data_IF_585181452655
#
_entry.id   IF_585181452655
#
_cell.length_a   1.000
_cell.length_b   1.000
_cell.length_c   1.000
_cell.angle_alpha   90.00
_cell.angle_beta   90.00
_cell.angle_gamma   90.00
#
_symmetry.space_group_name_H-M   'P 1'
#
loop_
_entity.id
_entity.type
_entity.pdbx_description
1 polymer ?
#
# COMPACT_ATOMS: atom_id res chain seq x y z
N UNK A 1 -99.41 4.59 -20.80
CA UNK A 1 -98.44 3.66 -21.47
C UNK A 1 -97.11 5.05 -22.00
N UNK A 2 -96.61 5.77 -21.34
CA UNK A 2 -95.76 7.17 -21.21
C UNK A 2 -94.45 7.43 -20.39
N UNK A 3 -94.34 6.59 -19.18
CA UNK A 3 -93.60 6.77 -18.19
C UNK A 3 -93.13 5.64 -18.21
N UNK A 4 -92.60 4.66 -19.14
CA UNK A 4 -90.94 4.47 -19.24
C UNK A 4 -90.09 4.36 -20.87
N UNK A 5 -90.59 4.93 -21.17
CA UNK A 5 -89.87 6.71 -22.27
C UNK A 5 -88.72 7.40 -21.48
N UNK A 6 -89.24 7.91 -20.38
CA UNK A 6 -88.54 9.31 -19.34
C UNK A 6 -87.43 8.51 -18.65
N UNK A 7 -87.43 7.05 -18.22
CA UNK A 7 -86.59 6.83 -17.28
C UNK A 7 -85.22 6.48 -18.49
N UNK A 8 -85.57 5.97 -19.76
CA UNK A 8 -84.40 5.09 -20.24
C UNK A 8 -83.10 6.47 -21.00
N UNK A 9 -83.95 7.75 -21.21
CA UNK A 9 -83.31 8.65 -21.99
C UNK A 9 -82.61 9.55 -20.55
N UNK A 10 -82.73 9.33 -19.58
CA UNK A 10 -82.03 9.78 -18.27
C UNK A 10 -81.28 8.71 -17.85
N UNK A 11 -81.45 7.45 -17.60
CA UNK A 11 -80.27 6.71 -17.91
C UNK A 11 -78.89 6.69 -18.74
N UNK A 12 -79.26 7.03 -19.96
CA UNK A 12 -78.59 7.11 -21.14
C UNK A 12 -77.64 8.42 -21.09
N UNK A 13 -77.94 9.25 -20.35
CA UNK A 13 -77.57 10.42 -20.49
C UNK A 13 -76.90 10.44 -18.89
N UNK A 14 -77.17 9.95 -18.51
CA UNK A 14 -76.09 9.75 -16.71
C UNK A 14 -74.74 8.79 -17.29
N UNK A 15 -75.00 7.82 -18.09
CA UNK A 15 -74.26 7.07 -18.31
C UNK A 15 -72.89 7.62 -19.61
N UNK A 16 -73.35 8.73 -20.50
CA UNK A 16 -72.93 9.25 -21.24
C UNK A 16 -71.63 10.30 -19.96
N UNK A 17 -72.26 11.11 -19.13
CA UNK A 17 -71.21 11.65 -18.45
C UNK A 17 -70.60 11.23 -17.65
N UNK A 18 -70.93 9.93 -17.44
CA UNK A 18 -70.26 8.98 -16.26
C UNK A 18 -68.56 8.59 -17.31
N UNK A 19 -69.16 8.21 -18.28
CA UNK A 19 -68.05 7.86 -19.63
C UNK A 19 -67.13 9.23 -20.16
N UNK A 20 -67.64 9.86 -20.30
CA UNK A 20 -66.59 11.57 -20.20
C UNK A 20 -66.03 12.11 -19.47
N UNK A 21 -65.93 11.76 -17.84
CA UNK A 21 -65.91 12.18 -16.45
C UNK A 21 -64.65 10.85 -16.65
N UNK A 22 -64.76 9.87 -16.88
CA UNK A 22 -63.81 8.68 -16.58
C UNK A 22 -62.88 8.98 -18.02
N UNK A 23 -63.21 9.33 -18.81
CA UNK A 23 -62.09 9.29 -20.05
C UNK A 23 -61.61 10.53 -19.90
N UNK A 24 -61.95 11.63 -19.43
CA UNK A 24 -61.17 12.96 -18.69
C UNK A 24 -59.86 12.94 -17.91
N UNK A 25 -60.28 11.47 -16.81
CA UNK A 25 -59.46 11.27 -15.24
C UNK A 25 -58.60 10.19 -15.88
N UNK A 26 -58.95 9.19 -17.35
CA UNK A 26 -57.81 8.35 -17.78
C UNK A 26 -56.71 9.43 -18.32
N UNK A 27 -57.32 10.36 -19.71
CA UNK A 27 -56.32 11.49 -20.05
C UNK A 27 -55.23 12.24 -19.34
N UNK A 28 -55.86 12.94 -17.98
CA UNK A 28 -55.25 12.85 -16.87
C UNK A 28 -54.05 12.47 -16.49
N UNK A 29 -53.88 10.56 -16.04
CA UNK A 29 -53.18 10.06 -15.70
C UNK A 29 -52.75 9.37 -16.84
N UNK A 30 -52.92 9.66 -17.65
CA UNK A 30 -51.97 9.24 -18.81
C UNK A 30 -51.12 10.18 -19.10
N UNK A 31 -51.47 11.33 -19.12
CA UNK A 31 -50.09 12.34 -19.77
C UNK A 31 -49.51 12.68 -17.85
N UNK A 32 -49.69 12.00 -16.91
CA UNK A 32 -48.92 11.95 -16.10
C UNK A 32 -47.68 11.21 -16.07
N UNK A 33 -48.51 10.34 -16.33
CA UNK A 33 -47.58 8.59 -16.52
C UNK A 33 -46.29 9.46 -17.70
N UNK A 34 -46.61 9.52 -18.56
CA UNK A 34 -46.06 10.14 -19.60
C UNK A 34 -44.98 10.59 -19.28
N UNK A 35 -44.99 12.06 -18.82
CA UNK A 35 -44.26 13.05 -18.07
C UNK A 35 -43.36 12.68 -17.12
N UNK A 36 -44.13 11.56 -16.10
CA UNK A 36 -43.19 11.03 -14.84
C UNK A 36 -42.03 9.71 -15.80
N UNK A 37 -42.48 9.39 -16.93
CA UNK A 37 -41.25 8.46 -17.77
C UNK A 37 -40.98 8.97 -18.31
N UNK A 38 -40.88 9.99 -18.77
CA UNK A 38 -39.83 11.08 -19.38
C UNK A 38 -38.61 11.44 -18.44
N UNK A 39 -39.20 12.39 -17.52
CA UNK A 39 -38.38 12.78 -16.62
C UNK A 39 -37.20 11.58 -16.04
N UNK A 40 -37.48 11.12 -15.84
CA UNK A 40 -36.86 9.20 -15.26
C UNK A 40 -35.64 8.97 -16.64
N UNK A 41 -36.66 8.56 -17.64
CA UNK A 41 -35.38 8.84 -18.54
C UNK A 41 -34.61 9.94 -18.76
N UNK A 42 -34.28 11.25 -18.75
CA UNK A 42 -34.05 12.07 -18.60
C UNK A 42 -32.87 12.17 -17.64
N UNK A 43 -33.17 11.95 -16.21
CA UNK A 43 -32.56 11.67 -15.15
C UNK A 43 -31.33 10.22 -15.46
N UNK A 44 -32.03 9.37 -15.88
CA UNK A 44 -30.90 7.86 -16.38
C UNK A 44 -30.30 8.79 -17.25
N UNK A 45 -30.05 9.52 -18.46
CA UNK A 45 -29.32 9.68 -19.33
C UNK A 45 -28.45 10.72 -18.55
N UNK A 46 -28.80 12.09 -17.70
CA UNK A 46 -27.78 13.35 -17.30
C UNK A 46 -26.89 12.14 -16.20
N UNK A 47 -27.29 10.71 -15.41
CA UNK A 47 -26.58 10.27 -14.74
C UNK A 47 -25.88 9.57 -15.96
N UNK A 48 -26.18 8.67 -16.78
CA UNK A 48 -24.73 7.90 -17.67
C UNK A 48 -24.20 9.03 -18.48
N UNK A 49 -24.55 10.51 -18.38
CA UNK A 49 -23.55 10.71 -19.43
C UNK A 49 -22.82 12.07 -18.14
N UNK A 50 -23.11 11.73 -16.91
CA UNK A 50 -22.16 12.05 -15.79
C UNK A 50 -21.16 10.81 -15.64
N UNK A 51 -21.64 9.75 -15.26
CA UNK A 51 -20.51 8.78 -15.26
C UNK A 51 -19.85 8.76 -16.81
N UNK A 52 -20.04 9.08 -17.81
CA UNK A 52 -19.10 9.00 -19.12
C UNK A 52 -18.21 10.40 -19.06
N UNK A 53 -18.82 11.44 -18.33
CA UNK A 53 -17.53 12.31 -18.14
C UNK A 53 -17.37 12.67 -16.97
N UNK A 54 -16.81 11.73 -15.99
CA UNK A 54 -16.37 11.47 -15.04
C UNK A 54 -15.34 10.17 -15.67
N UNK A 55 -15.94 9.53 -16.51
CA UNK A 55 -14.56 8.23 -16.55
C UNK A 55 -13.65 8.48 -18.17
N UNK A 56 -14.00 9.90 -18.33
CA UNK A 56 -13.34 10.81 -19.31
C UNK A 56 -12.37 11.59 -19.09
N UNK A 57 -12.10 11.98 -17.50
CA UNK A 57 -11.05 12.50 -16.93
C UNK A 57 -10.40 11.35 -16.91
N UNK A 58 -9.39 11.81 -17.30
CA UNK A 58 -7.69 10.75 -17.40
C UNK A 58 -7.08 10.84 -16.05
N UNK A 59 -5.87 10.74 -15.85
CA UNK A 59 -4.94 10.80 -14.64
C UNK A 59 -5.07 12.00 -14.44
N UNK A 60 -5.33 12.53 -12.97
CA UNK A 60 -5.44 13.97 -12.65
C UNK A 60 -4.22 14.48 -12.74
N UNK A 61 -4.06 16.12 -12.76
CA UNK A 61 -2.22 16.20 -13.07
C UNK A 61 -1.61 16.32 -11.96
N UNK A 62 -2.35 16.32 -10.71
CA UNK A 62 -1.27 16.06 -9.24
C UNK A 62 -0.50 14.98 -9.46
N UNK A 63 -1.57 13.84 -9.81
CA UNK A 63 -0.82 12.39 -9.77
C UNK A 63 0.47 12.45 -11.35
N UNK A 64 0.65 12.83 -12.01
CA UNK A 64 1.09 12.98 -13.08
C UNK A 64 2.83 13.89 -12.47
N UNK A 65 2.58 15.24 -11.80
CA UNK A 65 3.15 16.08 -11.26
C UNK A 65 3.98 15.31 -10.14
N UNK A 66 3.49 14.72 -8.84
CA UNK A 66 3.79 13.73 -8.10
C UNK A 66 5.09 13.10 -8.94
N UNK A 67 4.22 12.17 -9.91
CA UNK A 67 5.72 10.88 -10.57
C UNK A 67 6.52 11.98 -11.13
N UNK A 68 6.43 12.95 -11.65
CA UNK A 68 7.59 13.65 -12.37
C UNK A 68 8.25 14.17 -11.26
N UNK A 69 8.22 14.76 -10.33
CA UNK A 69 8.90 14.90 -8.98
C UNK A 69 9.61 13.60 -8.19
N UNK A 70 8.99 12.28 -7.85
CA UNK A 70 9.46 11.13 -7.71
C UNK A 70 11.00 10.92 -9.04
N UNK A 71 10.42 10.99 -10.25
CA UNK A 71 11.98 11.09 -11.27
C UNK A 71 12.70 12.14 -11.21
N UNK A 72 12.23 12.96 -10.85
CA UNK A 72 13.67 13.94 -10.77
C UNK A 72 14.59 14.36 -9.76
N UNK A 73 14.52 13.14 -8.62
CA UNK A 73 15.08 12.11 -7.73
C UNK A 73 16.41 11.37 -8.59
N UNK A 74 15.92 10.87 -9.70
CA UNK A 74 16.90 10.06 -10.83
C UNK A 74 17.98 10.98 -11.01
N UNK A 75 18.65 12.27 -10.63
CA UNK A 75 19.61 12.72 -10.79
C UNK A 75 20.80 12.93 -9.90
N UNK A 76 20.63 10.87 -9.49
CA UNK A 76 21.50 10.88 -8.90
C UNK A 76 21.58 10.55 -6.80
N UNK A 77 20.20 11.54 -6.97
CA UNK A 77 19.76 11.20 -5.39
C UNK A 77 19.15 10.13 -5.43
N UNK A 78 18.42 9.70 -5.80
CA UNK A 78 17.85 8.06 -5.52
C UNK A 78 19.27 6.90 -5.74
N UNK A 79 20.37 7.34 -6.38
CA UNK A 79 21.34 6.35 -6.63
C UNK A 79 22.03 6.64 -5.42
N UNK A 80 22.40 7.49 -4.65
CA UNK A 80 23.27 7.77 -3.25
C UNK A 80 21.69 7.04 -2.00
N UNK A 81 20.62 6.76 -2.32
CA UNK A 81 20.01 6.09 -1.21
C UNK A 81 19.80 4.82 -1.48
N UNK A 82 20.04 4.27 -2.83
CA UNK A 82 20.26 2.58 -3.29
C UNK A 82 20.68 2.47 -4.91
N UNK A 83 21.80 1.63 -5.15
CA UNK A 83 22.01 1.15 -6.24
C UNK A 83 21.46 0.69 -7.26
N UNK A 84 20.91 1.42 -8.04
CA UNK A 84 20.44 1.05 -9.40
C UNK A 84 18.86 1.43 -8.95
N UNK A 85 18.33 2.08 -7.96
CA UNK A 85 16.51 2.22 -7.62
C UNK A 85 16.30 3.28 -8.83
N UNK A 86 15.48 3.19 -9.37
CA UNK A 86 14.62 4.48 -10.70
C UNK A 86 13.16 4.36 -10.47
N UNK A 87 12.19 4.89 -10.09
CA UNK A 87 10.57 5.23 -10.61
C UNK A 87 10.57 5.55 -12.11
N UNK A 88 11.49 5.61 -13.02
CA UNK A 88 10.85 5.75 -14.39
C UNK A 88 11.54 4.37 -14.98
N UNK A 89 12.23 3.63 -14.64
CA UNK A 89 12.52 1.89 -14.85
C UNK A 89 11.53 1.07 -15.35
N UNK A 90 10.27 1.33 -14.46
CA UNK A 90 9.04 0.18 -13.72
C UNK A 90 7.99 1.19 -14.85
N UNK A 91 6.65 0.33 -14.99
CA UNK A 91 5.45 0.66 -15.68
C UNK A 91 5.57 1.48 -14.05
N UNK A 92 4.59 2.32 -14.52
CA UNK A 92 3.64 2.84 -12.87
C UNK A 92 2.41 3.30 -13.22
N UNK A 93 1.74 2.16 -12.79
CA UNK A 93 0.12 2.01 -13.24
C UNK A 93 -0.99 2.97 -11.62
N UNK A 94 -1.54 4.22 -11.93
CA UNK A 94 -1.77 4.65 -10.78
C UNK A 94 -3.27 4.51 -11.20
N UNK A 95 -3.95 3.84 -10.11
CA UNK A 95 -5.53 3.18 -9.78
C UNK A 95 -6.67 4.73 -9.37
N UNK A 96 -7.27 4.95 -10.14
CA UNK A 96 -8.87 6.02 -9.86
C UNK A 96 -9.99 5.30 -10.29
N UNK A 97 -10.73 4.97 -9.18
CA UNK A 97 -12.16 4.18 -9.55
C UNK A 97 -11.69 2.59 -10.20
N UNK A 98 -12.10 2.69 -11.96
CA UNK A 98 -12.38 1.40 -12.67
C UNK A 98 -11.25 1.53 -13.33
N UNK A 99 -9.82 2.58 -13.49
CA UNK A 99 -9.25 1.74 -14.73
C UNK A 99 -8.07 2.33 -13.63
N UNK A 100 -6.88 1.93 -14.39
CA UNK A 100 -5.16 2.26 -14.00
C UNK A 100 -5.02 3.22 -14.88
N UNK A 101 -4.07 4.02 -14.68
CA UNK A 101 -3.60 4.75 -15.87
C UNK A 101 -1.82 4.59 -15.68
N UNK A 102 -0.96 3.65 -16.76
CA UNK A 102 0.04 3.33 -16.34
C UNK A 102 1.08 4.72 -17.38
N UNK A 103 1.73 4.88 -16.89
CA UNK A 103 2.96 5.72 -17.21
C UNK A 103 4.35 4.94 -17.05
N UNK A 104 4.93 5.09 -18.18
CA UNK A 104 5.87 4.74 -19.05
C UNK A 104 6.37 5.31 -20.60
N UNK A 105 7.88 5.80 -20.75
CA UNK A 105 8.52 6.29 -21.25
C UNK A 105 7.81 7.08 -22.05
N UNK A 106 7.08 8.13 -21.27
CA UNK A 106 6.49 9.25 -21.51
C UNK A 106 5.36 9.29 -21.95
N UNK A 107 4.93 8.13 -21.78
CA UNK A 107 3.08 7.73 -22.79
C UNK A 107 2.69 7.41 -21.31
N UNK A 108 1.24 7.68 -21.26
CA UNK A 108 0.08 7.57 -20.44
C UNK A 108 -0.90 6.66 -21.01
N UNK A 109 -1.16 5.60 -20.85
CA UNK A 109 -2.06 4.72 -21.11
C UNK A 109 -2.97 4.30 -20.08
N UNK A 110 -4.68 4.24 -20.39
CA UNK A 110 -5.22 3.52 -19.85
C UNK A 110 -5.93 2.92 -19.98
N UNK A 111 -5.96 1.64 -18.72
CA UNK A 111 -6.04 -0.38 -19.01
C UNK A 111 -7.53 0.30 -17.82
N UNK A 112 -8.11 -1.55 -17.68
CA UNK A 112 -8.53 -1.79 -16.72
C UNK A 112 -7.18 -2.39 -15.61
N UNK A 113 -8.04 -2.20 -13.96
CA UNK A 113 -7.27 -2.67 -13.32
C UNK A 113 -6.30 -3.98 -13.29
N UNK A 114 -5.35 -4.38 -13.00
CA UNK A 114 -4.91 -5.62 -12.89
C UNK A 114 -5.39 -6.48 -11.89
N UNK A 115 -5.16 -5.92 -10.88
CA UNK A 115 -5.79 -6.30 -9.38
C UNK A 115 -7.38 -6.33 -8.88
N UNK A 116 -8.40 -6.73 -8.88
CA UNK A 116 -9.68 -6.21 -8.30
C UNK A 116 -9.64 -5.37 -7.20
N UNK A 117 -8.39 -5.21 -6.61
CA UNK A 117 -8.49 -3.95 -5.36
C UNK A 117 -7.37 -3.34 -5.06
N UNK A 118 -8.11 -1.99 -4.75
CA UNK A 118 -6.83 -0.97 -4.69
C UNK A 118 -5.43 -1.64 -4.18
N UNK A 119 -4.20 -1.59 -4.71
CA UNK A 119 -2.92 -1.53 -3.91
C UNK A 119 -2.36 -0.72 -4.18
N UNK A 120 -1.23 -0.95 -2.82
CA UNK A 120 0.25 -0.13 -3.25
C UNK A 120 1.11 -0.99 -2.95
N UNK A 121 1.63 -1.49 -4.65
CA UNK A 121 2.47 -2.75 -4.08
C UNK A 121 3.80 -2.88 -5.47
N UNK A 122 4.29 -3.35 -5.79
CA UNK A 122 5.34 -4.33 -7.09
C UNK A 122 4.78 -5.20 -7.33
N UNK A 123 4.30 -5.31 -8.71
CA UNK A 123 3.46 -6.27 -9.19
C UNK A 123 4.14 -6.96 -10.39
N UNK A 124 4.87 -8.36 -10.37
CA UNK A 124 5.05 -8.91 -11.52
C UNK A 124 4.02 -9.75 -12.31
N UNK A 125 4.58 -9.39 -13.93
CA UNK A 125 3.60 -9.47 -14.97
C UNK A 125 4.58 -10.21 -16.46
N UNK A 126 3.81 -10.90 -17.20
CA UNK A 126 4.65 -11.37 -17.85
C UNK A 126 5.89 -10.58 -19.10
N UNK A 127 5.70 -9.24 -19.06
CA UNK A 127 5.74 -8.06 -19.58
C UNK A 127 7.22 -7.40 -18.86
N UNK A 128 6.95 -7.53 -17.50
CA UNK A 128 8.08 -7.22 -16.58
C UNK A 128 6.96 -6.99 -15.26
N UNK A 129 8.10 -5.70 -14.49
CA UNK A 129 7.71 -5.97 -13.18
C UNK A 129 6.80 -4.32 -12.87
N UNK A 130 5.23 -4.04 -12.38
CA UNK A 130 4.96 -3.05 -12.48
C UNK A 130 4.23 -1.70 -11.07
N UNK A 131 4.81 -1.29 -10.96
CA UNK A 131 4.79 -0.36 -9.65
C UNK A 131 2.97 -0.08 -9.80
N UNK A 132 2.25 -0.76 -8.52
CA UNK A 132 0.90 -0.32 -8.47
C UNK A 132 0.67 1.09 -7.36
N UNK A 133 -0.11 1.64 -7.87
CA UNK A 133 -0.37 3.03 -7.02
C UNK A 133 -2.02 3.48 -6.83
N UNK A 134 -2.36 3.61 -5.70
CA UNK A 134 -3.72 4.09 -5.65
C UNK A 134 -3.29 5.64 -5.84
N UNK A 135 -4.10 6.50 -6.45
CA UNK A 135 -4.19 8.18 -6.89
C UNK A 135 -4.02 8.46 -5.56
N UNK A 136 -3.38 9.70 -5.23
CA UNK A 136 -3.07 10.76 -4.74
C UNK A 136 -4.63 10.81 -3.65
N UNK A 137 -5.47 11.19 -4.70
CA UNK A 137 -6.98 11.54 -4.07
C UNK A 137 -7.54 10.47 -3.06
N UNK A 138 -7.04 9.20 -3.89
CA UNK A 138 -8.03 7.83 -2.92
C UNK A 138 -6.87 7.71 -2.05
N UNK A 139 -5.69 8.05 -2.10
CA UNK A 139 -4.38 7.59 -0.74
C UNK A 139 -5.44 8.44 0.09
N UNK A 140 -5.29 9.90 -0.20
CA UNK A 140 -5.94 11.27 0.68
C UNK A 140 -7.46 10.30 1.71
N UNK A 141 -8.17 9.81 0.86
CA UNK A 141 -9.46 9.39 1.34
C UNK A 141 -9.42 8.05 2.29
N UNK A 142 -8.56 7.08 1.79
CA UNK A 142 -8.50 6.31 2.86
C UNK A 142 -7.06 5.80 3.60
N UNK A 143 -6.85 7.00 3.91
CA UNK A 143 -5.58 7.18 5.06
C UNK A 143 -4.40 6.52 4.74
N UNK A 144 -3.41 6.44 6.31
CA UNK A 144 -2.64 5.42 6.26
C UNK A 144 -2.36 4.37 5.25
N UNK A 145 -1.05 3.35 4.74
CA UNK A 145 -1.12 2.25 4.26
C UNK A 145 -1.18 1.33 5.19
N UNK A 146 -1.83 0.33 5.65
CA UNK A 146 -1.55 -0.58 7.11
C UNK A 146 -1.18 -1.93 5.54
N UNK A 147 0.51 -2.20 5.97
CA UNK A 147 1.03 -2.88 4.98
C UNK A 147 0.50 -4.85 5.33
N UNK A 148 0.22 -5.70 4.10
CA UNK A 148 0.18 -6.50 4.32
C UNK A 148 0.11 -7.83 3.86
N UNK A 149 1.31 -8.83 3.83
CA UNK A 149 1.60 -10.16 3.21
C UNK A 149 0.04 -11.09 3.08
N UNK A 150 -0.08 -11.65 2.37
CA UNK A 150 -1.09 -13.18 2.51
C UNK A 150 -0.23 -14.04 1.54
N UNK A 151 -0.14 -15.47 1.57
CA UNK A 151 0.43 -16.83 1.49
C UNK A 151 0.75 -16.75 0.08
N UNK A 152 1.74 -16.08 -0.62
CA UNK A 152 2.07 -16.62 -1.75
C UNK A 152 3.09 -15.54 -2.12
N UNK A 153 4.54 -15.91 -3.18
CA UNK A 153 4.72 -14.77 -3.54
C UNK A 153 4.18 -13.53 -4.53
N UNK A 154 2.98 -13.93 -5.18
CA UNK A 154 2.29 -13.13 -5.87
C UNK A 154 1.42 -12.37 -5.35
N UNK A 155 1.28 -12.49 -3.79
CA UNK A 155 0.31 -12.36 -2.75
C UNK A 155 0.30 -11.81 -1.53
N UNK A 156 2.29 -11.40 -1.24
CA UNK A 156 3.10 -10.55 -0.32
C UNK A 156 3.32 -9.37 -0.38
N UNK A 157 2.57 -8.94 -1.56
CA UNK A 157 2.68 -7.56 -1.48
C UNK A 157 1.57 -6.39 -1.49
N UNK A 158 0.55 -7.23 -1.38
CA UNK A 158 -0.52 -6.43 -1.23
C UNK A 158 -0.67 -5.75 -0.04
N UNK A 159 -0.35 -4.58 -0.10
CA UNK A 159 -0.73 -3.32 1.08
C UNK A 159 -2.55 -3.22 1.56
N UNK A 160 -2.81 -3.37 2.29
CA UNK A 160 -4.10 -3.39 3.33
C UNK A 160 -4.72 -2.20 3.79
N UNK A 161 -4.79 -0.92 3.26
CA UNK A 161 -4.77 0.37 3.64
C UNK A 161 -5.73 0.75 5.27
N UNK A 162 -5.52 1.29 6.21
CA UNK A 162 -5.87 1.73 7.08
C UNK A 162 -6.56 3.31 7.18
N UNK A 163 -7.67 3.48 7.76
CA UNK A 163 -8.29 5.07 7.53
C UNK A 163 -7.80 5.53 8.69
N UNK A 164 -6.54 6.32 8.78
CA UNK A 164 -6.77 7.66 9.47
C UNK A 164 -7.13 8.80 8.54
N UNK A 165 -7.37 9.93 9.58
CA UNK A 165 -8.39 11.04 8.85
C UNK A 165 -7.40 12.03 8.63
N UNK A 166 -5.94 12.32 8.88
CA UNK A 166 -4.89 12.91 8.58
C UNK A 166 -4.54 12.56 7.02
N UNK A 167 -4.74 13.52 5.90
CA UNK A 167 -4.09 13.92 4.48
C UNK A 167 -2.89 13.50 4.43
N UNK A 168 -2.77 12.41 3.49
CA UNK A 168 -1.02 12.25 2.81
C UNK A 168 -0.46 13.50 2.68
N UNK A 169 0.76 14.03 2.48
CA UNK A 169 1.78 14.47 1.99
C UNK A 169 1.87 14.40 0.83
N UNK A 170 2.08 15.43 -0.28
CA UNK A 170 2.86 15.31 -1.19
C UNK A 170 4.24 14.46 -1.31
N UNK A 171 5.23 14.66 -0.49
CA UNK A 171 6.24 14.51 -0.01
C UNK A 171 6.09 12.72 0.32
N UNK A 172 4.91 12.09 0.97
CA UNK A 172 4.98 11.10 1.76
C UNK A 172 4.51 10.17 0.60
N UNK A 173 3.80 10.80 -0.33
CA UNK A 173 3.41 9.76 -1.41
C UNK A 173 4.77 9.42 -2.43
N UNK A 174 5.40 10.80 -2.92
CA UNK A 174 6.57 10.37 -3.37
C UNK A 174 7.54 9.37 -2.65
N UNK A 175 7.74 9.85 -1.41
CA UNK A 175 7.98 8.46 -0.06
C UNK A 175 8.00 6.82 -0.84
N UNK A 176 6.53 6.78 -0.87
CA UNK A 176 5.74 5.67 -0.78
C UNK A 176 6.40 4.87 -2.24
N UNK A 177 5.92 6.05 -3.62
CA UNK A 177 6.50 5.90 -4.76
C UNK A 177 7.88 5.27 -5.00
N UNK A 178 8.93 5.71 -4.24
CA UNK A 178 10.10 5.08 -4.10
C UNK A 178 10.31 3.90 -3.39
N UNK A 179 9.33 3.76 -2.36
CA UNK A 179 9.28 2.68 -1.59
C UNK A 179 8.80 0.87 -2.27
N UNK A 180 7.52 1.40 -3.07
CA UNK A 180 7.02 0.17 -4.40
C UNK A 180 9.17 0.36 -5.42
N UNK A 181 9.03 1.67 -5.62
CA UNK A 181 10.42 1.30 -6.56
C UNK A 181 11.61 0.43 -6.22
N UNK A 182 11.30 0.25 -5.23
CA UNK A 182 12.55 -0.60 -4.00
C UNK A 182 11.93 -2.13 -4.29
N UNK A 183 10.54 -2.20 -3.89
CA UNK A 183 10.13 -3.57 -4.43
C UNK A 183 10.18 -4.08 -5.72
N UNK A 184 9.85 -3.05 -6.60
CA UNK A 184 9.94 -3.57 -8.18
C UNK A 184 11.42 -3.66 -8.65
N UNK A 185 12.58 -3.50 -7.80
CA UNK A 185 13.95 -3.71 -8.07
C UNK A 185 14.53 -4.99 -7.10
N UNK A 186 13.83 -5.01 -5.94
CA UNK A 186 14.06 -6.65 -5.31
C UNK A 186 13.15 -7.47 -6.16
N UNK A 187 12.05 -7.61 -6.49
CA UNK A 187 11.76 -8.59 -7.63
C UNK A 187 12.57 -8.62 -8.32
N UNK A 188 13.13 -7.60 -9.48
CA UNK A 188 14.20 -8.00 -10.91
C UNK A 188 15.63 -8.30 -10.46
N UNK A 189 15.69 -8.61 -8.81
CA UNK A 189 17.57 -8.95 -8.53
C UNK A 189 17.37 -9.96 -7.69
N UNK A 190 16.04 -9.94 -7.17
CA UNK A 190 16.48 -10.87 -5.69
C UNK A 190 15.69 -11.74 -5.48
N UNK A 191 15.11 -12.30 -6.67
CA UNK A 191 13.65 -13.28 -6.26
C UNK A 191 14.94 -14.66 -6.02
N UNK A 192 15.90 -15.22 -5.86
CA UNK A 192 16.09 -16.57 -5.16
C UNK A 192 16.54 -16.09 -4.02
N UNK A 193 17.06 -14.79 -3.51
CA UNK A 193 17.08 -14.65 -1.94
C UNK A 193 15.75 -14.71 -1.48
N UNK A 194 15.03 -14.21 -2.27
CA UNK A 194 13.93 -13.66 -1.42
C UNK A 194 13.19 -15.45 -1.63
N UNK A 195 13.15 -16.19 -2.24
CA UNK A 195 12.61 -17.49 -2.71
C UNK A 195 13.24 -18.70 -1.81
N UNK A 196 14.20 -18.51 -1.40
CA UNK A 196 15.03 -18.78 -0.34
C UNK A 196 15.04 -18.93 0.97
N UNK A 197 14.65 -17.63 1.56
CA UNK A 197 13.68 -17.20 2.64
C UNK A 197 12.47 -17.82 2.70
N UNK A 198 11.57 -17.26 1.98
CA UNK A 198 10.99 -18.09 1.98
C UNK A 198 10.46 -19.81 2.11
N UNK A 199 11.52 -20.13 1.42
CA UNK A 199 11.34 -21.56 1.93
C UNK A 199 12.05 -21.56 3.30
N UNK A 200 12.78 -21.23 3.70
CA UNK A 200 13.12 -21.32 5.26
C UNK A 200 11.97 -21.10 6.14
N UNK A 201 10.50 -20.50 5.84
CA UNK A 201 9.77 -20.20 6.68
C UNK A 201 9.00 -21.48 6.47
N UNK A 202 8.99 -22.55 5.66
CA UNK A 202 8.26 -23.82 5.66
C UNK A 202 7.08 -23.98 6.00
N UNK A 203 6.06 -23.53 6.80
CA UNK A 203 4.84 -23.70 7.46
C UNK A 203 4.23 -21.90 7.19
N UNK A 204 3.15 -22.34 7.13
CA UNK A 204 2.33 -20.62 6.74
C UNK A 204 1.88 -20.59 8.02
N UNK A 205 1.86 -21.32 9.27
CA UNK A 205 1.42 -20.75 10.12
C UNK A 205 2.64 -20.72 11.26
N UNK A 206 3.53 -20.45 11.09
CA UNK A 206 4.78 -19.73 12.01
C UNK A 206 4.79 -18.36 12.19
N UNK A 207 3.93 -17.40 11.04
CA UNK A 207 4.00 -16.24 11.67
C UNK A 207 2.72 -15.65 12.66
N UNK A 208 1.57 -16.67 12.24
CA UNK A 208 0.57 -16.92 13.29
C UNK A 208 0.98 -17.26 15.04
N UNK A 209 2.00 -18.10 14.84
CA UNK A 209 2.28 -18.82 15.70
C UNK A 209 3.59 -17.29 16.86
N UNK A 210 4.21 -16.98 15.52
CA UNK A 210 5.29 -15.74 16.33
C UNK A 210 4.28 -14.45 17.01
N UNK A 211 3.57 -14.04 16.45
CA UNK A 211 2.36 -13.02 17.02
C UNK A 211 1.55 -13.47 18.04
N UNK A 212 1.03 -15.01 17.94
CA UNK A 212 0.58 -15.31 19.39
C UNK A 212 1.76 -15.33 20.67
N UNK A 213 3.08 -15.84 20.36
CA UNK A 213 3.83 -15.57 21.53
C UNK A 213 4.48 -14.34 21.82
N UNK A 214 4.22 -13.06 21.36
CA UNK A 214 4.53 -11.88 21.33
C UNK A 214 3.45 -11.18 22.65
N UNK A 215 2.49 -12.31 22.73
CA UNK A 215 1.75 -11.60 24.02
C UNK A 215 2.75 -12.41 25.33
N UNK A 216 3.54 -12.69 25.35
CA UNK A 216 4.03 -13.03 26.64
C UNK A 216 4.88 -11.79 26.98
N UNK A 217 4.66 -11.37 27.84
CA UNK A 217 5.59 -10.07 28.55
C UNK A 217 7.17 -10.31 28.65
N UNK A 218 7.26 -11.73 28.92
CA UNK A 218 9.01 -11.84 28.44
C UNK A 218 9.90 -11.60 27.34
N UNK A 219 8.99 -11.75 25.99
CA UNK A 219 8.83 -11.35 24.73
C UNK A 219 8.82 -9.92 24.19
N UNK A 220 7.42 -9.55 24.92
CA UNK A 220 7.45 -8.01 24.22
C UNK A 220 8.61 -7.25 25.46
N UNK A 221 9.00 -7.21 26.42
CA UNK A 221 10.17 -6.93 26.96
C UNK A 221 11.65 -6.74 26.51
N UNK A 222 11.63 -7.90 25.45
CA UNK A 222 13.02 -8.03 25.11
C UNK A 222 12.66 -7.05 23.65
N UNK A 223 11.61 -7.22 22.98
CA UNK A 223 11.86 -6.98 21.59
C UNK A 223 11.65 -5.41 21.85
N UNK A 224 10.89 -4.43 23.14
CA UNK A 224 11.36 -3.30 23.44
C UNK A 224 12.41 -2.82 23.92
N UNK A 225 13.44 -3.69 24.36
CA UNK A 225 14.70 -2.96 24.67
C UNK A 225 15.54 -3.21 23.10
N UNK A 226 14.94 -4.02 22.47
CA UNK A 226 15.68 -4.07 21.16
C UNK A 226 15.61 -3.41 20.31
N UNK A 227 14.78 -2.59 20.36
CA UNK A 227 13.80 -1.40 19.45
C UNK A 227 14.35 -0.51 20.29
N UNK A 228 14.33 0.07 21.26
CA UNK A 228 15.37 1.11 22.26
C UNK A 228 16.81 1.12 22.18
N UNK A 229 17.47 0.21 21.74
CA UNK A 229 18.93 0.13 21.83
C UNK A 229 19.39 0.22 20.25
N UNK A 230 18.33 -0.08 19.12
CA UNK A 230 19.01 0.33 17.45
C UNK A 230 18.09 2.10 17.68
N UNK A 231 16.95 2.45 18.16
CA UNK A 231 17.24 3.75 17.55
C UNK A 231 18.31 4.12 18.37
N UNK A 232 19.04 4.10 19.56
CA UNK A 232 20.16 5.03 19.76
C UNK A 232 21.08 4.57 18.86
N UNK A 233 21.25 3.96 18.83
CA UNK A 233 22.59 3.03 17.89
C UNK A 233 22.39 3.90 16.47
N UNK A 234 21.50 4.41 16.23
CA UNK A 234 20.70 4.66 14.75
C UNK A 234 21.21 6.02 14.70
N UNK A 235 20.46 6.86 16.22
CA UNK A 235 20.22 8.05 16.27
C UNK A 235 20.63 9.36 17.22
N UNK A 236 21.91 8.64 17.82
CA UNK A 236 23.17 9.15 18.78
C UNK A 236 23.96 10.22 17.34
N UNK A 237 24.12 11.32 18.25
CA UNK A 237 24.68 12.21 17.68
C UNK A 237 26.57 12.16 18.10
N UNK A 238 26.50 11.25 18.45
CA UNK A 238 28.27 10.73 19.00
C UNK A 238 28.48 9.83 17.78
N UNK A 239 29.53 10.09 16.99
CA UNK A 239 30.04 10.23 15.86
C UNK A 239 29.86 8.69 15.44
N UNK A 240 30.46 7.83 14.88
CA UNK A 240 30.06 6.26 14.76
C UNK A 240 30.08 5.35 16.14
N UNK A 241 28.86 4.74 16.02
CA UNK A 241 28.32 3.84 17.24
C UNK A 241 29.96 2.98 17.57
N UNK A 242 29.89 2.71 18.66
CA UNK A 242 30.71 1.97 19.25
C UNK A 242 30.30 0.19 19.13
N UNK A 243 31.36 -0.28 18.92
CA UNK A 243 31.50 -1.63 18.44
C UNK A 243 30.87 -2.81 19.68
N UNK A 244 31.09 -2.32 20.73
CA UNK A 244 30.57 -3.57 22.12
C UNK A 244 29.19 -3.17 22.11
N UNK A 245 28.58 -2.10 21.42
CA UNK A 245 27.16 -1.54 21.58
C UNK A 245 26.48 -2.26 20.51
N UNK A 246 26.84 -2.39 19.40
CA UNK A 246 26.35 -3.05 18.16
C UNK A 246 26.47 -4.65 18.50
N UNK A 247 27.42 -5.43 18.91
CA UNK A 247 27.46 -6.26 19.14
C UNK A 247 26.65 -6.70 20.51
N UNK A 248 26.47 -5.99 21.22
CA UNK A 248 25.23 -6.08 22.47
C UNK A 248 24.03 -6.44 21.54
N UNK A 249 23.73 -4.82 20.89
CA UNK A 249 22.26 -5.31 19.90
C UNK A 249 22.10 -6.65 19.23
N UNK A 250 23.10 -7.14 18.47
CA UNK A 250 23.27 -8.50 17.31
C UNK A 250 22.83 -9.61 18.86
N UNK A 251 23.76 -9.42 19.73
CA UNK A 251 23.23 -10.39 21.13
C UNK A 251 22.03 -10.53 21.39
N UNK A 252 21.00 -9.65 21.77
CA UNK A 252 19.64 -9.16 22.00
C UNK A 252 19.02 -9.75 20.98
N UNK A 253 19.18 -9.29 19.75
CA UNK A 253 18.49 -10.20 18.76
C UNK A 253 18.47 -11.59 18.63
N UNK A 254 19.79 -12.04 18.87
CA UNK A 254 19.85 -13.67 18.41
C UNK A 254 19.00 -14.16 20.00
N UNK A 255 19.27 -13.47 21.02
CA UNK A 255 18.49 -13.73 22.46
C UNK A 255 16.87 -14.09 21.98
N UNK A 256 16.52 -12.89 21.50
CA UNK A 256 14.84 -12.47 21.11
C UNK A 256 14.36 -13.88 20.59
N UNK A 257 14.98 -13.96 19.05
CA UNK A 257 14.86 -15.42 18.08
C UNK A 257 14.82 -16.54 18.76
N UNK A 258 15.79 -16.70 20.21
CA UNK A 258 16.06 -18.19 20.41
C UNK A 258 15.09 -18.11 21.33
N UNK A 259 14.14 -17.11 22.18
CA UNK A 259 12.94 -17.10 22.87
C UNK A 259 11.81 -17.15 22.36
N UNK A 260 11.48 -16.73 21.12
CA UNK A 260 10.54 -17.05 20.37
C UNK A 260 10.09 -18.38 19.88
N UNK A 261 11.69 -19.07 19.30
CA UNK A 261 11.65 -20.58 19.07
C UNK A 261 11.53 -20.67 20.38
N UNK A 262 11.99 -21.27 21.44
CA UNK A 262 11.48 -21.98 22.58
C UNK A 262 10.03 -21.86 22.88
N UNK A 263 9.45 -20.19 22.66
CA UNK A 263 7.58 -20.05 23.15
C UNK A 263 6.59 -20.55 22.17
N UNK A 264 7.31 -20.71 20.90
CA UNK A 264 6.40 -21.23 19.57
C UNK A 264 6.61 -22.87 19.64
N UNK A 265 7.94 -23.29 20.03
CA UNK A 265 8.25 -24.58 19.08
C UNK A 265 8.39 -24.55 17.68
N UNK A 266 8.87 -23.67 16.77
CA UNK A 266 9.26 -22.85 15.92
C UNK A 266 10.70 -23.49 15.86
N UNK A 267 11.15 -23.96 15.15
CA UNK A 267 12.89 -23.88 14.86
C UNK A 267 13.56 -22.44 14.50
N UNK A 268 14.65 -22.54 15.11
CA UNK A 268 15.39 -21.11 15.56
C UNK A 268 15.71 -20.81 14.22
N UNK A 269 15.87 -21.53 13.33
CA UNK A 269 16.60 -21.07 11.51
C UNK A 269 15.00 -20.43 11.23
N UNK A 270 13.90 -21.47 11.88
CA UNK A 270 12.91 -20.79 10.47
C UNK A 270 12.11 -19.01 11.25
N UNK A 271 12.53 -19.33 12.45
CA UNK A 271 12.00 -17.92 13.11
C UNK A 271 13.25 -16.67 12.57
N UNK A 272 15.16 -16.93 12.62
CA UNK A 272 15.39 -15.73 11.79
C UNK A 272 15.30 -15.99 9.99
N UNK A 273 14.63 -16.93 9.51
CA UNK A 273 14.48 -16.83 8.04
C UNK A 273 13.17 -15.75 7.99
N UNK A 274 12.46 -15.59 9.01
CA UNK A 274 11.26 -15.22 9.04
C UNK A 274 11.30 -13.39 9.00
N UNK A 275 12.27 -13.28 10.11
CA UNK A 275 12.49 -11.96 10.37
C UNK A 275 13.38 -11.32 9.17
N UNK A 276 14.46 -12.25 8.95
CA UNK A 276 15.04 -11.40 7.71
C UNK A 276 14.77 -11.58 6.07
N UNK A 277 13.66 -12.59 5.80
CA UNK A 277 12.63 -12.42 4.94
C UNK A 277 12.20 -10.48 5.28
N UNK A 278 11.53 -10.47 6.23
CA UNK A 278 10.50 -8.85 6.27
C UNK A 278 11.91 -7.86 6.74
N UNK A 279 12.78 -8.23 7.06
CA UNK A 279 13.69 -7.03 7.09
C UNK A 279 14.70 -6.69 6.08
N UNK A 280 15.01 -7.94 5.19
CA UNK A 280 14.67 -7.29 3.76
C UNK A 280 14.11 -6.93 2.98
N UNK A 281 12.39 -7.10 2.98
CA UNK A 281 12.08 -6.54 1.81
C UNK A 281 11.29 -5.66 2.53
N UNK A 282 10.75 -5.79 2.88
CA UNK A 282 10.00 -4.28 3.78
C UNK A 282 11.09 -3.17 4.43
N UNK A 283 12.14 -4.06 5.37
CA UNK A 283 13.06 -2.94 6.26
C UNK A 283 13.91 -2.22 5.06
N UNK A 284 14.19 -2.74 3.82
CA UNK A 284 15.07 -2.02 3.15
C UNK A 284 14.40 -1.00 1.86
N UNK A 285 12.84 -1.42 1.74
CA UNK A 285 11.93 -0.46 1.49
C UNK A 285 11.31 0.88 2.13
N UNK A 286 11.16 0.72 3.40
CA UNK A 286 11.09 1.68 4.33
C UNK A 286 12.34 2.30 4.34
N UNK A 287 13.85 1.78 4.59
CA UNK A 287 14.53 3.02 4.74
C UNK A 287 14.67 3.68 3.51
N UNK A 288 14.49 2.79 2.11
CA UNK A 288 14.38 4.15 1.02
C UNK A 288 13.26 5.00 1.02
N UNK A 289 12.07 5.08 1.50
CA UNK A 289 11.11 6.01 2.18
C UNK A 289 11.14 6.99 2.81
N UNK A 290 12.33 6.42 3.92
CA UNK A 290 12.55 7.51 4.47
C UNK A 290 13.96 8.35 4.19
N UNK A 291 14.63 7.71 3.85
CA UNK A 291 16.10 8.24 2.96
C UNK A 291 15.55 9.17 1.84
N UNK A 292 13.97 8.73 0.92
CA UNK A 292 13.72 9.78 -0.17
C UNK A 292 12.84 11.20 0.92
N UNK A 293 12.73 11.05 1.87
CA UNK A 293 11.87 12.12 2.70
C UNK A 293 13.04 13.04 2.74
N UNK A 294 13.97 12.78 2.90
CA UNK A 294 15.26 13.14 3.75
C UNK A 294 15.97 14.32 2.29
N UNK A 295 15.72 13.47 1.05
CA UNK A 295 16.04 14.26 -0.24
C UNK A 295 15.17 14.82 -0.49
N UNK A 296 14.05 14.68 -0.21
CA UNK A 296 12.98 15.88 -0.70
C UNK A 296 13.29 17.22 0.53
N UNK A 297 13.89 17.12 1.26
CA UNK A 297 14.37 18.23 2.28
C UNK A 297 13.25 18.17 3.32
N UNK A 298 12.59 16.79 3.64
CA UNK A 298 11.66 17.03 4.96
C UNK A 298 11.98 16.45 5.78
N UNK A 299 11.96 16.98 6.48
CA UNK A 299 12.97 16.77 7.87
C UNK A 299 11.64 16.49 8.85
N UNK A 300 10.18 16.61 8.77
CA UNK A 300 9.52 16.51 9.43
C UNK A 300 8.82 15.23 9.43
N UNK A 301 8.85 14.50 7.94
CA UNK A 301 8.68 13.32 7.38
C UNK A 301 9.55 12.38 8.06
N UNK A 302 10.83 12.82 7.74
CA UNK A 302 12.18 11.73 8.31
C UNK A 302 12.02 11.63 9.56
N UNK A 303 11.99 12.86 10.25
CA UNK A 303 12.36 12.83 11.65
C UNK A 303 10.85 11.59 12.78
N UNK A 304 9.56 11.81 11.52
CA UNK A 304 8.64 10.20 11.99
C UNK A 304 9.46 9.36 11.48
N UNK A 305 10.03 8.72 10.92
CA UNK A 305 10.36 7.76 10.56
C UNK A 305 11.52 7.01 11.71
N UNK A 306 12.04 8.16 12.21
CA UNK A 306 13.54 8.29 12.75
C UNK A 306 12.67 7.57 14.61
N UNK A 307 11.60 8.63 14.82
CA UNK A 307 11.02 8.36 15.85
C UNK A 307 10.17 6.63 15.87
N UNK A 308 9.80 6.76 14.65
CA UNK A 308 9.04 5.15 14.72
C UNK A 308 10.02 3.97 14.93
N UNK A 309 11.15 3.73 15.07
CA UNK A 309 12.05 3.17 15.40
C UNK A 309 12.00 2.65 16.99
N UNK A 310 11.65 3.77 17.62
CA UNK A 310 11.63 3.58 19.35
C UNK A 310 10.50 2.58 19.53
N UNK A 311 8.90 3.40 18.93
CA UNK A 311 7.81 2.53 19.13
C UNK A 311 7.20 1.13 18.93
N UNK A 312 7.21 0.53 19.95
CA UNK A 312 6.21 -0.58 20.55
C UNK A 312 5.80 -0.96 19.15
N UNK A 313 6.00 -2.13 18.00
CA UNK A 313 5.46 -2.67 17.50
C UNK A 313 5.53 -4.50 17.74
N UNK A 314 4.53 -4.74 17.08
CA UNK A 314 3.98 -6.56 17.04
C UNK A 314 3.76 -6.84 15.72
N UNK A 315 3.78 -8.20 15.70
CA UNK A 315 4.04 -8.95 14.21
C UNK A 315 5.09 -8.55 13.58
N UNK A 316 4.77 -8.01 11.82
CA UNK A 316 5.50 -7.95 10.70
C UNK A 316 6.01 -6.78 10.94
N UNK A 317 5.57 -5.50 11.77
CA UNK A 317 5.81 -4.12 11.94
C UNK A 317 6.88 -3.73 12.17
N UNK A 318 7.29 -4.73 13.15
CA UNK A 318 8.43 -4.70 14.19
C UNK A 318 9.56 -4.94 12.97
N UNK A 319 9.80 -6.19 12.31
CA UNK A 319 11.00 -6.36 11.20
C UNK A 319 10.69 -5.04 10.23
N UNK A 320 10.23 -4.91 9.94
CA UNK A 320 9.81 -3.33 8.89
C UNK A 320 10.73 -2.56 9.65
N UNK A 321 10.55 -1.90 11.06
CA UNK A 321 10.84 -1.03 11.44
C UNK A 321 12.42 -1.21 11.86
N UNK A 322 12.60 -2.30 12.08
CA UNK A 322 13.88 -3.06 12.51
C UNK A 322 15.40 -3.43 11.26
N UNK A 323 14.62 -3.57 10.28
CA UNK A 323 15.31 -3.74 9.19
C UNK A 323 15.63 -2.31 8.44
N UNK A 324 14.76 -1.22 8.57
CA UNK A 324 14.58 0.54 8.19
C UNK A 324 16.25 0.41 9.72
N UNK A 325 15.89 0.10 10.76
CA UNK A 325 17.29 0.72 11.44
C UNK A 325 18.39 -0.17 11.18
N UNK A 326 18.43 -1.03 11.27
CA UNK A 326 19.59 -2.02 10.62
C UNK A 326 19.79 -1.03 9.50
N UNK A 327 19.24 -1.04 8.39
CA UNK A 327 19.71 -0.01 6.83
C UNK A 327 20.82 1.38 7.37
N UNK A 328 19.79 1.74 8.38
CA UNK A 328 20.16 3.20 9.23
C UNK A 328 21.52 3.37 10.04
N UNK A 329 22.17 1.92 10.63
CA UNK A 329 23.00 1.68 11.13
C UNK A 329 23.90 1.68 10.17
N UNK A 330 23.68 0.76 9.23
CA UNK A 330 24.94 -0.02 8.44
C UNK A 330 25.38 1.76 7.29
N UNK A 331 24.63 2.76 7.23
CA UNK A 331 25.14 3.65 6.55
C UNK A 331 26.24 4.21 7.66
N UNK A 332 26.40 3.90 8.98
CA UNK A 332 27.13 4.58 9.60
C UNK A 332 28.52 4.11 10.12
N UNK A 333 28.37 2.80 9.89
CA UNK A 333 29.04 1.89 9.92
C UNK A 333 29.70 1.48 8.73
N UNK A 334 29.31 1.25 7.12
CA UNK A 334 30.24 0.85 6.52
C UNK A 334 29.38 1.50 5.46
N UNK A 335 30.53 2.72 4.62
CA UNK A 335 29.64 2.86 3.25
C UNK A 335 29.74 2.31 1.96
N UNK A 336 30.39 1.12 2.19
CA UNK A 336 30.03 0.15 1.02
C UNK A 336 28.46 -0.22 1.24
N UNK A 337 28.18 -1.12 2.16
CA UNK A 337 27.23 -2.09 2.54
C UNK A 337 26.53 -2.22 1.53
N UNK A 338 25.75 -1.23 1.07
CA UNK A 338 24.66 -1.52 -0.04
C UNK A 338 25.06 -1.91 -1.26
N UNK A 339 26.30 -2.43 -1.85
CA UNK A 339 26.85 -3.03 -3.00
C UNK A 339 27.44 -4.44 -2.79
N UNK A 340 27.09 -5.08 -1.50
CA UNK A 340 27.62 -6.36 -0.75
C UNK A 340 26.28 -6.94 -0.52
N UNK A 341 25.20 -6.08 -0.12
CA UNK A 341 23.52 -6.75 -0.10
C UNK A 341 23.33 -6.83 -1.47
N UNK A 342 23.57 -5.81 -2.58
CA UNK A 342 23.15 -5.97 -3.90
C UNK A 342 23.35 -6.73 -4.96
N UNK A 343 24.86 -7.19 -4.51
CA UNK A 343 25.24 -8.91 -5.04
C UNK A 343 24.78 -9.45 -4.66
N UNK A 344 23.68 -9.96 -3.78
CA UNK A 344 22.30 -11.24 -3.32
C UNK A 344 23.13 -11.35 -2.31
N UNK A 345 24.45 -11.78 -1.96
CA UNK A 345 25.03 -12.38 -0.81
C UNK A 345 24.36 -12.44 0.83
N UNK A 346 23.39 -11.63 1.03
CA UNK A 346 23.35 -11.34 2.66
C UNK A 346 22.33 -10.82 3.11
N UNK A 347 21.17 -11.05 3.70
CA UNK A 347 20.31 -9.88 4.88
C UNK A 347 20.69 -9.07 5.29
N UNK A 348 20.41 -7.96 5.45
CA UNK A 348 20.64 -6.66 6.01
C UNK A 348 21.50 -7.41 7.61
N UNK A 349 20.74 -8.01 8.57
CA UNK A 349 21.58 -8.69 9.96
C UNK A 349 22.21 -9.37 9.85
N UNK A 350 22.36 -10.52 8.33
CA UNK A 350 23.61 -10.58 8.50
C UNK A 350 24.96 -10.04 8.02
N UNK A 351 24.55 -9.03 7.97
CA UNK A 351 25.61 -8.40 7.07
C UNK A 351 26.05 -7.19 7.63
N UNK A 352 25.34 -6.87 9.24
CA UNK A 352 25.69 -6.47 10.37
C UNK A 352 26.52 -6.88 11.02
N UNK A 353 25.97 -8.29 11.29
CA UNK A 353 26.99 -9.45 11.87
C UNK A 353 28.43 -9.56 11.75
N UNK A 354 28.68 -9.21 10.08
CA UNK A 354 30.01 -9.77 9.43
C UNK A 354 30.97 -8.35 9.71
N UNK A 355 30.06 -7.22 9.96
CA UNK A 355 30.52 -5.86 10.14
C UNK A 355 31.07 -5.69 11.41
N UNK A 356 30.38 -6.59 12.29
CA UNK A 356 30.48 -6.50 13.81
C UNK A 356 30.96 -7.52 14.48
N UNK A 357 30.93 -8.83 13.72
CA UNK A 357 32.33 -9.76 14.20
C UNK A 357 33.73 -9.24 13.93
#
# INVERSE_FOLDING_TARGET
>A
MKQGKMDDVRQEKMDDVKQAKMDDVRREKMDGTKIFKLAYVLIGVLLAAGVLLTSMRGLPGVDIELYKKACALEDGRLEQIWPGLSVSRYPVAVRRGYAEYVIFNGDIRKRKPVLPVIACTAYPADDGVYILMPSKSVMDSIGQIAEGFSAGFEEALISRFSIDSKKMTDNQYISVLCHEAMHALQLSRWEETIAALTRGIGDSDIEARIVEAESDPAVQNMCEKQADMLYRLVVSDDGRPDTESVREYIRMRKDTQALLSSKTGIDEDAVKSCADLYELLEGTARYVEARTALALSDEDLYGQYLTSLKETSYGREKYYRSGMGICMLLDRLDPGWKRDLSAGSLPPAELLENIAG
#
